data_IF_755929153503
#
_entry.id   IF_755929153503
#
_cell.length_a   1.000
_cell.length_b   1.000
_cell.length_c   1.000
_cell.angle_alpha   90.00
_cell.angle_beta   90.00
_cell.angle_gamma   90.00
#
_symmetry.space_group_name_H-M   'P 1'
#
loop_
_entity.id
_entity.type
_entity.pdbx_description
1 polymer ?
#
# COMPACT_ATOMS: atom_id res chain seq x y z
N UNK A 1 17.07 4.32 7.38
CA UNK A 1 16.17 4.56 9.10
C UNK A 1 16.18 6.44 8.57
N UNK A 2 14.96 6.48 8.49
CA UNK A 2 14.96 8.27 8.53
C UNK A 2 14.67 8.46 9.70
N UNK A 3 15.46 9.28 10.19
CA UNK A 3 15.35 9.85 12.25
C UNK A 3 14.71 10.98 11.96
N UNK A 4 13.23 10.64 13.24
CA UNK A 4 12.24 12.10 13.43
C UNK A 4 13.26 12.97 14.45
N UNK A 5 13.20 14.07 14.29
CA UNK A 5 12.98 15.11 15.25
C UNK A 5 12.00 15.18 16.49
N UNK A 6 12.39 15.52 17.43
CA UNK A 6 11.78 16.25 18.54
C UNK A 6 11.10 16.62 18.67
N UNK A 7 10.56 17.75 17.21
CA UNK A 7 9.48 18.42 17.36
C UNK A 7 8.29 17.33 16.56
N UNK A 8 8.80 16.46 15.83
CA UNK A 8 8.10 15.40 14.98
C UNK A 8 7.31 14.23 15.80
N UNK A 9 7.78 14.40 17.06
CA UNK A 9 7.81 13.36 17.92
C UNK A 9 6.78 13.85 18.87
N UNK A 10 6.95 15.03 19.10
CA UNK A 10 5.75 15.86 20.15
C UNK A 10 4.85 15.85 19.04
N UNK A 11 4.99 16.33 17.78
CA UNK A 11 3.42 16.66 17.26
C UNK A 11 2.45 14.92 16.99
N UNK A 12 3.55 14.01 17.06
CA UNK A 12 3.04 12.53 16.71
C UNK A 12 1.67 12.28 18.48
N UNK A 13 2.63 12.93 19.23
CA UNK A 13 2.21 12.48 20.60
C UNK A 13 0.63 13.38 20.97
N UNK A 14 0.74 14.40 20.26
CA UNK A 14 -0.39 15.60 20.49
C UNK A 14 -1.51 15.40 19.53
N UNK A 15 -1.02 14.98 18.19
CA UNK A 15 -2.06 15.11 17.01
C UNK A 15 -2.57 13.53 16.72
N UNK A 16 -1.33 12.51 17.09
CA UNK A 16 -1.63 10.93 16.87
C UNK A 16 -1.00 10.72 15.65
N UNK A 17 -0.51 11.60 14.75
CA UNK A 17 -0.42 11.35 13.73
C UNK A 17 0.86 12.27 13.04
N UNK A 18 1.55 11.65 12.03
CA UNK A 18 2.50 12.94 11.59
C UNK A 18 2.55 12.71 9.86
N UNK A 19 2.77 13.80 9.36
CA UNK A 19 2.77 14.00 7.34
C UNK A 19 4.04 13.99 7.39
N UNK A 20 4.58 13.64 6.48
CA UNK A 20 6.53 13.22 6.41
C UNK A 20 6.00 13.39 4.37
N UNK A 21 6.42 14.15 4.52
CA UNK A 21 6.09 14.75 2.64
C UNK A 21 7.30 13.81 1.88
N UNK A 22 7.31 13.83 0.92
CA UNK A 22 8.34 12.43 0.35
C UNK A 22 9.32 11.57 0.80
N UNK A 23 8.52 10.49 1.38
CA UNK A 23 9.10 9.33 2.56
C UNK A 23 9.37 8.19 1.47
N UNK A 24 8.67 8.71 0.37
CA UNK A 24 9.21 7.38 -0.73
C UNK A 24 9.46 8.23 -1.97
N UNK A 25 10.55 7.62 -2.79
CA UNK A 25 10.72 8.63 -4.03
C UNK A 25 9.91 7.86 -5.20
N UNK A 26 9.64 9.11 -5.83
CA UNK A 26 8.38 8.87 -7.09
C UNK A 26 8.62 8.12 -7.98
N UNK A 27 10.04 7.18 -7.90
CA UNK A 27 9.48 6.03 -9.34
C UNK A 27 9.09 5.25 -8.75
N UNK A 28 9.78 4.42 -7.15
CA UNK A 28 8.93 3.73 -5.78
C UNK A 28 7.82 4.34 -6.35
N UNK A 29 7.14 5.07 -5.95
CA UNK A 29 5.56 4.98 -6.00
C UNK A 29 5.14 5.14 -7.73
N UNK A 30 5.16 5.73 -8.12
CA UNK A 30 4.90 4.51 -9.76
C UNK A 30 5.42 3.71 -9.78
N UNK A 31 6.07 2.58 -9.28
CA UNK A 31 5.76 1.14 -9.39
C UNK A 31 4.80 0.31 -8.63
N UNK A 32 4.35 1.32 -7.41
CA UNK A 32 3.94 0.99 -6.34
C UNK A 32 2.43 0.45 -7.63
N UNK A 33 1.90 2.07 -7.73
CA UNK A 33 0.91 2.34 -8.30
C UNK A 33 0.38 1.37 -9.57
N UNK A 34 1.50 1.27 -10.50
CA UNK A 34 1.45 -0.27 -11.73
C UNK A 34 1.03 -1.28 -11.11
N UNK A 35 1.11 -1.92 -9.79
CA UNK A 35 0.35 -3.15 -9.53
C UNK A 35 -0.80 -3.10 -8.93
N UNK A 36 -1.82 -1.76 -8.57
CA UNK A 36 -2.71 -1.56 -7.77
C UNK A 36 -4.25 -2.40 -8.97
N UNK A 37 -3.67 -2.32 -10.03
CA UNK A 37 -4.99 -2.93 -11.27
C UNK A 37 -4.42 -3.84 -11.20
N UNK A 38 -3.51 -4.78 -11.31
CA UNK A 38 -3.50 -6.56 -11.77
C UNK A 38 -3.59 -7.09 -10.55
N UNK A 39 -2.91 -6.85 -9.54
CA UNK A 39 -3.43 -6.90 -7.81
C UNK A 39 -5.12 -7.50 -8.05
N UNK A 40 -5.85 -6.38 -8.09
CA UNK A 40 -7.00 -6.62 -7.99
C UNK A 40 -7.76 -7.37 -9.09
N UNK A 41 -7.23 -7.80 -10.04
CA UNK A 41 -7.46 -8.55 -11.23
C UNK A 41 -7.09 -9.98 -11.01
N UNK A 42 -6.41 -9.92 -10.26
CA UNK A 42 -5.36 -11.76 -9.54
C UNK A 42 -4.55 -12.02 -9.73
N UNK A 43 -3.51 -10.88 -10.73
CA UNK A 43 -2.23 -11.12 -11.23
C UNK A 43 -1.51 -11.01 -9.56
N UNK A 44 -1.40 -12.03 -8.88
CA UNK A 44 -0.23 -12.41 -7.98
C UNK A 44 1.24 -12.72 -8.75
N UNK A 45 2.30 -12.25 -8.54
CA UNK A 45 3.31 -12.21 -8.97
C UNK A 45 3.85 -13.72 -8.40
N UNK A 46 3.72 -13.53 -6.77
CA UNK A 46 4.24 -14.96 -5.88
C UNK A 46 3.62 -16.06 -5.80
N UNK A 47 2.04 -15.91 -6.52
CA UNK A 47 1.67 -16.97 -6.55
C UNK A 47 0.67 -17.18 -4.94
N UNK A 48 0.82 -16.36 -4.23
CA UNK A 48 0.81 -15.85 -2.95
C UNK A 48 -0.93 -15.56 -3.01
N UNK A 49 -1.94 -15.88 -2.46
CA UNK A 49 -3.24 -15.31 -2.53
C UNK A 49 -2.77 -13.46 -1.05
N UNK A 50 -3.77 -12.99 -1.28
CA UNK A 50 -3.53 -11.86 -0.29
C UNK A 50 -5.36 -12.62 1.05
N UNK A 51 -4.33 -12.45 2.57
CA UNK A 51 -5.54 -13.08 3.61
C UNK A 51 -7.25 -12.48 3.07
N UNK A 52 -7.05 -11.32 2.42
CA UNK A 52 -8.68 -10.91 2.25
C UNK A 52 -8.66 -10.34 0.82
N UNK A 53 -9.64 -10.52 0.16
CA UNK A 53 -9.64 -9.15 -0.84
C UNK A 53 -11.46 -9.05 -1.42
N UNK A 54 -11.37 -8.21 -0.82
CA UNK A 54 -12.45 -7.44 -1.50
C UNK A 54 -12.88 -6.74 -2.34
N UNK A 55 -13.80 -7.05 -3.71
CA UNK A 55 -13.79 -6.69 -4.79
C UNK A 55 -12.96 -7.14 -5.87
N UNK A 56 -13.25 -7.36 -6.79
CA UNK A 56 -12.55 -7.15 -8.49
C UNK A 56 -13.48 -6.82 -9.50
N UNK A 57 -12.39 -6.60 -11.03
CA UNK A 57 -13.10 -6.32 -11.90
C UNK A 57 -14.23 -6.77 -12.68
N UNK A 58 -14.18 -8.44 -12.08
CA UNK A 58 -15.19 -9.22 -12.55
C UNK A 58 -16.53 -9.71 -11.81
N UNK A 59 -16.38 -9.17 -10.88
CA UNK A 59 -17.55 -9.43 -9.77
C UNK A 59 -18.06 -8.29 -9.10
N UNK A 60 -17.01 -7.19 -8.76
CA UNK A 60 -17.49 -6.38 -8.32
C UNK A 60 -18.29 -5.03 -8.89
N UNK A 61 -19.14 -4.31 -7.85
CA UNK A 61 -19.86 -3.24 -8.15
C UNK A 61 -19.08 -2.19 -9.20
N UNK A 62 -19.00 -1.37 -10.24
CA UNK A 62 -18.92 -0.43 -10.63
C UNK A 62 -18.71 0.98 -9.60
N UNK A 63 -17.36 1.29 -9.20
CA UNK A 63 -17.59 2.54 -8.19
C UNK A 63 -17.73 2.03 -7.03
N UNK A 64 -17.59 1.37 -6.33
CA UNK A 64 -17.17 0.60 -5.04
C UNK A 64 -16.35 0.11 -4.61
N UNK A 65 -15.73 0.47 -3.38
CA UNK A 65 -14.59 0.58 -3.07
C UNK A 65 -13.84 -0.79 -2.69
N UNK A 66 -12.99 -0.81 -2.85
CA UNK A 66 -12.19 -2.11 -2.77
C UNK A 66 -10.99 -2.01 -1.87
N UNK A 67 -10.96 -3.19 -1.53
CA UNK A 67 -9.83 -3.15 -0.61
C UNK A 67 -9.12 -5.04 -0.61
N UNK A 68 -7.91 -4.69 -0.22
CA UNK A 68 -7.39 -6.35 0.10
C UNK A 68 -6.09 -6.09 1.33
N UNK A 69 -5.94 -7.21 2.38
CA UNK A 69 -5.20 -7.72 3.24
C UNK A 69 -4.36 -8.70 2.94
N UNK A 70 -3.03 -8.09 3.61
CA UNK A 70 -1.53 -8.43 3.70
C UNK A 70 -1.21 -8.72 2.33
N UNK A 71 -0.99 -7.44 1.15
CA UNK A 71 -0.70 -7.42 -0.43
C UNK A 71 0.28 -7.71 -0.27
N UNK A 72 1.13 -7.99 0.89
CA UNK A 72 2.55 -7.88 0.40
C UNK A 72 3.06 -9.05 0.37
N UNK A 73 2.68 -10.40 0.33
CA UNK A 73 2.99 -11.63 0.10
C UNK A 73 2.54 -12.14 -1.16
N UNK A 74 1.62 -11.27 -1.98
CA UNK A 74 1.04 -11.64 -3.34
C UNK A 74 2.13 -10.53 -4.29
N UNK A 75 3.01 -9.63 -4.13
CA UNK A 75 3.40 -8.91 -4.73
C UNK A 75 5.08 -8.49 -4.36
N UNK A 76 6.31 -8.34 -4.99
CA UNK A 76 7.42 -8.19 -4.29
C UNK A 76 7.79 -6.48 -4.48
N UNK A 77 7.27 -5.86 -5.49
CA UNK A 77 6.41 -4.34 -5.21
C UNK A 77 5.88 -3.68 -4.09
N UNK A 78 5.28 -4.44 -3.48
CA UNK A 78 4.40 -4.34 -2.24
C UNK A 78 5.08 -4.84 -1.44
N UNK A 79 5.86 -5.46 -1.20
CA UNK A 79 6.94 -6.08 -0.19
C UNK A 79 8.09 -5.58 0.22
N UNK A 80 8.44 -4.54 -0.85
CA UNK A 80 9.37 -3.73 -0.75
C UNK A 80 9.68 -2.33 -0.07
N UNK A 81 8.61 -2.08 0.66
CA UNK A 81 7.88 -1.09 1.49
C UNK A 81 7.40 -1.03 2.86
N UNK A 82 7.19 -2.76 3.23
CA UNK A 82 6.87 -2.96 4.70
C UNK A 82 8.07 -3.09 5.35
#
# INVERSE_FOLDING_TARGET
MFPLTSEQIECFHEDGFLIIEDLIDEALVNRLVERVEPLFAGDFETGVYPDEWHWNPALGLPGASAQMTSVWKSDRTLASVI
#
